data_IF_046194139027
#
_entry.id   IF_046194139027
#
_cell.length_a   1.000
_cell.length_b   1.000
_cell.length_c   1.000
_cell.angle_alpha   90.00
_cell.angle_beta   90.00
_cell.angle_gamma   90.00
#
_symmetry.space_group_name_H-M   'P 1'
#
loop_
_entity.id
_entity.type
_entity.pdbx_description
1 polymer ?
#
# COMPACT_ATOMS: atom_id res chain seq x y z
N UNK A 1 -1.87 -28.15 -9.79
CA UNK A 1 -2.07 -27.24 -8.86
C UNK A 1 -3.75 -26.64 -8.93
N UNK A 2 -4.43 -26.99 -7.40
CA UNK A 2 -5.35 -27.16 -6.99
C UNK A 2 -6.00 -25.61 -6.77
N UNK A 3 -7.15 -25.23 -7.09
CA UNK A 3 -7.86 -24.09 -7.18
C UNK A 3 -7.38 -23.17 -6.09
N UNK A 4 -7.62 -23.88 -5.00
CA UNK A 4 -7.51 -23.58 -3.52
C UNK A 4 -5.85 -22.74 -3.32
N UNK A 5 -4.95 -23.62 -4.03
CA UNK A 5 -3.52 -22.79 -3.99
C UNK A 5 -3.44 -22.05 -4.44
N UNK A 6 -4.33 -21.91 -5.64
CA UNK A 6 -4.15 -20.33 -6.58
C UNK A 6 -4.42 -19.31 -5.97
N UNK A 7 -5.83 -19.13 -5.22
CA UNK A 7 -6.96 -18.60 -4.58
C UNK A 7 -5.61 -17.81 -3.36
N UNK A 8 -5.21 -18.40 -2.37
CA UNK A 8 -4.01 -18.60 -1.27
C UNK A 8 -3.10 -17.72 -2.19
N UNK A 9 -2.84 -17.97 -3.26
CA UNK A 9 -1.20 -17.27 -3.79
C UNK A 9 -1.68 -15.65 -4.54
N UNK A 10 -2.89 -15.85 -4.56
CA UNK A 10 -3.39 -14.33 -5.32
C UNK A 10 -3.38 -13.39 -3.96
N UNK A 11 -4.20 -14.03 -3.53
CA UNK A 11 -4.15 -13.49 -1.89
C UNK A 11 -3.32 -12.72 -1.18
N UNK A 12 -2.12 -13.62 -0.88
CA UNK A 12 -0.66 -13.36 -0.41
C UNK A 12 -0.51 -12.07 -1.29
N UNK A 13 -0.25 -12.28 -2.75
CA UNK A 13 0.28 -11.07 -3.46
C UNK A 13 -0.58 -9.66 -3.31
N UNK A 14 -1.47 -10.19 -3.05
CA UNK A 14 -2.40 -8.86 -2.70
C UNK A 14 -1.67 -8.19 -1.29
N UNK A 15 -1.69 -8.90 -0.53
CA UNK A 15 -1.17 -8.46 0.73
C UNK A 15 0.45 -8.13 0.68
N UNK A 16 0.83 -8.97 0.15
CA UNK A 16 2.17 -8.01 -0.04
C UNK A 16 2.83 -6.98 -0.78
N UNK A 17 1.37 -6.75 -1.80
CA UNK A 17 1.50 -4.90 -2.33
C UNK A 17 0.86 -4.45 -1.58
N UNK A 18 0.17 -4.47 -0.72
CA UNK A 18 -0.53 -3.58 0.32
C UNK A 18 0.60 -3.14 1.13
N UNK A 19 0.88 -4.70 1.71
CA UNK A 19 2.45 -3.79 2.65
C UNK A 19 3.30 -3.20 2.32
N UNK A 20 3.37 -3.43 0.72
CA UNK A 20 4.72 -2.12 0.04
C UNK A 20 4.14 -1.20 0.11
N UNK A 21 3.05 -0.48 -0.29
CA UNK A 21 2.47 0.48 -0.29
C UNK A 21 2.73 1.28 1.37
N UNK A 22 2.34 0.62 2.18
CA UNK A 22 2.45 0.86 3.56
C UNK A 22 3.81 1.23 3.64
N UNK A 23 4.55 0.55 3.51
CA UNK A 23 6.20 1.06 4.02
C UNK A 23 6.65 1.89 2.82
N UNK A 24 5.90 2.44 1.79
CA UNK A 24 6.85 3.29 0.89
C UNK A 24 6.63 4.62 1.23
N UNK A 25 4.91 4.82 2.34
CA UNK A 25 4.64 5.61 3.13
C UNK A 25 6.00 6.22 4.28
N UNK A 26 6.47 4.66 4.96
CA UNK A 26 7.24 5.26 6.20
C UNK A 26 8.43 5.24 5.53
N UNK A 27 9.18 4.82 4.34
CA UNK A 27 9.98 4.76 3.48
C UNK A 27 10.35 5.78 2.50
N UNK A 28 9.78 6.96 2.93
CA UNK A 28 9.51 8.22 1.97
C UNK A 28 9.69 7.64 0.35
N UNK A 29 9.47 6.40 -0.22
CA UNK A 29 9.76 6.31 -1.73
C UNK A 29 8.04 5.62 -2.36
N UNK A 30 8.53 6.06 -3.92
CA UNK A 30 7.40 5.46 -3.97
C UNK A 30 7.09 4.25 -4.37
N UNK A 31 5.56 3.30 -4.16
CA UNK A 31 5.81 2.33 -4.41
C UNK A 31 5.61 1.82 -5.99
N UNK A 32 5.98 0.49 -6.23
CA UNK A 32 5.69 0.47 -7.62
C UNK A 32 4.68 0.12 -8.35
N UNK A 33 4.67 0.49 -9.65
CA UNK A 33 3.49 0.33 -10.49
C UNK A 33 2.27 -1.01 -10.47
N UNK A 34 3.50 -2.14 -10.17
CA UNK A 34 2.58 -3.45 -10.13
C UNK A 34 1.96 -3.69 -8.65
N UNK A 35 2.28 -2.88 -7.33
CA UNK A 35 2.17 -3.14 -6.49
C UNK A 35 0.34 -2.22 -6.48
N UNK A 36 0.61 -0.88 -6.58
CA UNK A 36 -0.73 -0.29 -6.86
C UNK A 36 -1.82 -1.01 -7.86
N UNK A 37 -1.19 -1.56 -8.60
CA UNK A 37 -1.93 -2.21 -9.86
C UNK A 37 -3.06 -3.54 -9.18
N UNK A 38 -2.52 -3.81 -8.02
CA UNK A 38 -2.74 -5.46 -7.41
C UNK A 38 -3.88 -5.07 -5.61
N UNK A 39 -4.14 -3.58 -5.33
CA UNK A 39 -4.75 -3.19 -4.61
C UNK A 39 -6.22 -3.67 -4.79
N UNK A 40 -6.91 -4.13 -4.03
CA UNK A 40 -8.56 -3.75 -3.79
C UNK A 40 -8.68 -2.17 -3.98
N UNK A 41 -10.03 -1.71 -3.90
CA UNK A 41 -9.90 -0.13 -3.97
C UNK A 41 -10.82 0.10 -2.95
N UNK A 42 -10.90 -0.99 -1.69
CA UNK A 42 -10.61 -0.55 -0.09
C UNK A 42 -9.11 -0.81 0.26
N UNK A 43 -8.62 -1.62 0.12
CA UNK A 43 -6.91 -1.47 0.09
C UNK A 43 -6.34 0.59 -0.18
N UNK A 44 -6.67 0.18 -1.53
CA UNK A 44 -6.29 1.74 -2.61
C UNK A 44 -6.96 3.12 -1.49
N UNK A 45 -8.19 2.83 -0.56
CA UNK A 45 -8.49 4.32 -0.18
C UNK A 45 -8.03 3.93 1.15
N UNK A 46 -7.23 2.80 2.11
CA UNK A 46 -6.90 2.93 3.04
C UNK A 46 -5.42 3.54 2.63
N UNK A 47 -4.46 3.08 1.66
CA UNK A 47 -3.34 3.39 1.28
C UNK A 47 -3.62 4.86 0.91
N UNK A 48 -4.11 5.51 -0.05
CA UNK A 48 -4.64 7.17 -0.11
C UNK A 48 -4.60 7.45 1.37
N UNK A 49 -5.89 7.42 2.47
CA UNK A 49 -5.84 8.22 3.52
C UNK A 49 -4.58 8.07 4.01
N UNK A 50 -3.96 7.33 4.65
CA UNK A 50 -2.59 6.82 5.05
C UNK A 50 -1.20 7.94 4.69
N UNK A 51 -1.64 8.28 3.02
CA UNK A 51 -0.39 8.89 2.52
C UNK A 51 -0.87 10.39 2.65
N UNK A 52 -2.22 10.60 2.79
CA UNK A 52 -2.47 12.38 2.69
C UNK A 52 -2.05 12.69 4.49
N UNK A 53 -2.17 11.71 5.28
CA UNK A 53 -2.52 11.95 6.98
C UNK A 53 -1.17 11.77 7.23
N UNK A 54 -0.03 11.14 6.38
CA UNK A 54 1.76 11.26 6.98
C UNK A 54 2.30 12.63 5.70
N UNK A 55 1.34 12.92 4.66
CA UNK A 55 1.73 14.50 4.23
C UNK A 55 1.44 15.26 5.31
N UNK A 56 0.34 15.68 6.15
CA UNK A 56 0.18 16.59 7.18
C UNK A 56 1.08 16.78 8.15
N UNK A 57 1.33 15.21 8.25
CA UNK A 57 2.35 15.26 9.69
C UNK A 57 3.61 15.82 9.00
N UNK A 58 4.24 15.82 7.79
CA UNK A 58 5.29 16.32 7.53
C UNK A 58 5.41 17.80 7.58
N UNK A 59 4.53 18.21 6.72
CA UNK A 59 3.99 19.40 7.04
C UNK A 59 3.49 20.07 8.23
N UNK A 60 3.69 19.63 9.20
CA UNK A 60 3.43 20.10 10.86
C UNK A 60 4.94 20.47 11.40
N UNK A 61 5.84 18.82 11.18
CA UNK A 61 6.67 18.67 11.49
C UNK A 61 7.69 20.20 10.98
N UNK A 62 7.92 20.09 9.77
CA UNK A 62 8.36 21.30 8.72
C UNK A 62 8.14 23.08 8.94
N UNK A 63 6.90 23.07 9.80
CA UNK A 63 7.15 24.58 10.59
C UNK A 63 7.36 24.88 11.45
N UNK A 64 8.18 25.92 11.16
CA UNK A 64 9.71 26.31 12.64
C UNK A 64 8.78 27.16 13.86
#
# INVERSE_FOLDING_TARGET
MSANARRSAAKKQRDDAFRMCMLSIRGKFDPPQWALKRLLPGDMAEYRTALAAAKEQRREEGQP
#
